data_IF_828709840552
#
_entry.id   IF_828709840552
#
_cell.length_a   1.000
_cell.length_b   1.000
_cell.length_c   1.000
_cell.angle_alpha   90.00
_cell.angle_beta   90.00
_cell.angle_gamma   90.00
#
_symmetry.space_group_name_H-M   'P 1'
#
loop_
_entity.id
_entity.type
_entity.pdbx_description
1 polymer ?
#
# COMPACT_ATOMS: atom_id res chain seq x y z
N UNK A 1 -24.04 9.11 3.20
CA UNK A 1 -24.09 7.81 3.80
C UNK A 1 -22.72 7.50 4.26
N UNK A 2 -21.96 7.09 5.38
CA UNK A 2 -20.57 7.19 6.26
C UNK A 2 -20.25 6.14 5.66
N UNK A 3 -19.28 5.82 4.75
CA UNK A 3 -18.23 4.31 4.54
C UNK A 3 -17.62 4.29 5.35
N UNK A 4 -17.87 2.98 5.91
CA UNK A 4 -17.16 2.36 7.09
C UNK A 4 -15.82 2.09 6.03
N UNK A 5 -14.75 3.04 6.23
CA UNK A 5 -13.01 2.28 6.22
C UNK A 5 -12.42 1.77 6.96
N UNK A 6 -12.61 0.46 6.54
CA UNK A 6 -11.97 -0.90 7.14
C UNK A 6 -10.39 -0.42 6.86
N UNK A 7 -9.53 0.06 7.51
CA UNK A 7 -7.86 0.48 7.51
C UNK A 7 -7.52 -0.38 7.94
N UNK A 8 -6.85 -1.34 7.74
CA UNK A 8 -5.97 -2.32 8.08
C UNK A 8 -4.45 -1.52 8.53
N UNK A 9 -4.43 -0.84 9.51
CA UNK A 9 -3.00 -0.73 10.39
C UNK A 9 -2.61 -1.80 10.40
N UNK A 10 -0.93 -1.30 9.49
CA UNK A 10 0.40 -2.65 9.89
C UNK A 10 0.64 -2.60 11.39
N UNK A 11 0.40 -3.55 12.57
CA UNK A 11 0.61 -3.91 13.86
C UNK A 11 1.65 -4.38 13.89
N UNK A 12 2.82 -4.08 14.35
CA UNK A 12 4.29 -4.35 14.67
C UNK A 12 4.44 -5.23 16.27
N UNK A 13 4.04 -6.16 15.99
CA UNK A 13 3.86 -6.84 17.36
C UNK A 13 5.31 -7.48 17.66
N UNK A 14 5.97 -6.42 18.96
CA UNK A 14 7.23 -7.19 19.78
C UNK A 14 6.88 -8.53 20.05
N UNK A 15 6.21 -8.24 20.75
CA UNK A 15 5.78 -9.57 21.67
C UNK A 15 4.14 -9.81 21.56
N UNK A 16 4.35 -11.43 22.52
CA UNK A 16 2.37 -11.72 21.50
C UNK A 16 1.98 -11.92 23.41
N UNK A 17 2.67 -11.34 24.11
CA UNK A 17 2.26 -11.03 25.83
C UNK A 17 1.92 -9.56 26.12
N UNK A 18 0.72 -9.43 26.07
CA UNK A 18 0.32 -8.54 27.02
C UNK A 18 -1.20 -7.53 25.74
N UNK A 19 -1.68 -6.38 26.92
CA UNK A 19 -2.41 -5.46 25.65
C UNK A 19 -1.29 -5.00 24.55
N UNK A 20 -1.70 -5.01 23.54
CA UNK A 20 -1.81 -4.25 22.14
C UNK A 20 -2.49 -2.95 21.97
N UNK A 21 -2.00 -1.62 21.95
CA UNK A 21 -2.08 -0.41 21.57
C UNK A 21 -2.43 0.03 20.01
N UNK A 22 -3.29 0.11 19.39
CA UNK A 22 -3.46 0.10 18.03
C UNK A 22 -2.86 2.02 18.33
N UNK A 23 -1.83 2.60 17.53
CA UNK A 23 -1.21 4.03 17.55
C UNK A 23 -2.10 4.24 15.83
N UNK A 24 -2.37 5.32 15.68
CA UNK A 24 -2.22 5.94 14.14
C UNK A 24 -0.35 5.93 13.78
N UNK A 25 -0.11 6.06 12.84
CA UNK A 25 1.26 5.76 12.30
C UNK A 25 2.02 6.99 11.50
N UNK A 26 0.93 8.46 11.73
CA UNK A 26 1.29 9.50 11.31
C UNK A 26 1.11 9.42 9.81
N UNK A 27 2.10 9.82 9.07
CA UNK A 27 2.05 9.96 7.50
C UNK A 27 1.62 9.18 6.64
N UNK A 28 1.93 7.85 7.11
CA UNK A 28 1.68 6.24 6.75
C UNK A 28 0.63 6.18 6.98
N UNK A 29 -0.28 6.26 8.17
CA UNK A 29 -1.85 6.29 7.92
C UNK A 29 -2.69 7.12 7.66
N UNK A 30 -3.86 7.27 6.66
CA UNK A 30 -4.50 8.20 5.80
C UNK A 30 -6.08 7.52 5.98
N UNK A 31 -6.86 9.12 5.54
CA UNK A 31 -8.30 8.48 4.99
C UNK A 31 -8.48 7.58 4.24
N UNK A 32 -7.75 7.38 3.03
CA UNK A 32 -7.51 6.54 2.20
C UNK A 32 -7.15 4.87 2.69
N UNK A 33 -7.40 3.79 1.46
CA UNK A 33 -7.23 2.63 1.89
C UNK A 33 -5.79 2.63 1.73
N UNK A 34 -5.27 2.26 3.18
CA UNK A 34 -3.65 1.02 3.00
C UNK A 34 -4.29 -0.16 3.27
N UNK A 35 -2.95 -1.21 2.82
CA UNK A 35 -3.29 -2.24 2.84
C UNK A 35 -1.96 -3.59 2.66
N UNK A 36 -2.18 -4.34 2.92
CA UNK A 36 -0.65 -5.33 2.66
C UNK A 36 0.53 -4.79 2.55
N UNK A 37 0.97 -4.68 3.76
CA UNK A 37 2.29 -3.41 4.25
C UNK A 37 3.50 -5.04 4.06
N UNK A 38 4.42 -4.92 3.52
CA UNK A 38 5.77 -5.35 3.62
C UNK A 38 7.12 -4.57 4.01
N UNK A 39 7.69 -5.11 4.50
CA UNK A 39 9.07 -4.76 5.17
C UNK A 39 9.71 -4.76 3.54
N UNK A 40 10.78 -3.66 3.11
CA UNK A 40 11.43 -3.19 2.75
C UNK A 40 12.81 -2.39 2.66
N UNK A 41 13.97 -3.08 2.72
CA UNK A 41 15.07 -2.32 3.66
C UNK A 41 15.02 -1.76 4.68
N UNK A 42 15.21 -0.39 4.66
CA UNK A 42 14.97 0.28 5.89
C UNK A 42 13.43 1.00 6.01
N UNK A 43 12.36 0.30 5.45
CA UNK A 43 10.76 0.67 5.21
C UNK A 43 9.67 -0.17 4.96
N UNK A 44 8.98 0.27 4.60
CA UNK A 44 7.66 -0.11 3.94
C UNK A 44 7.13 -0.11 2.30
N UNK A 45 7.30 -1.12 1.68
CA UNK A 45 6.27 -1.26 0.66
C UNK A 45 4.54 -1.54 1.16
N UNK A 46 3.46 -1.02 0.54
CA UNK A 46 2.45 -1.06 0.36
C UNK A 46 1.28 -0.74 -0.32
N UNK A 47 0.17 -1.01 -0.42
CA UNK A 47 -0.94 -0.83 -1.59
C UNK A 47 -1.55 0.55 -0.64
N UNK A 48 -1.73 1.25 -1.46
CA UNK A 48 -2.86 2.97 -1.29
C UNK A 48 -3.32 3.40 -2.21
N UNK A 49 -4.67 3.80 -1.70
CA UNK A 49 -5.50 4.32 -2.76
C UNK A 49 -5.37 6.14 -2.52
N UNK A 50 -4.00 6.19 -1.68
CA UNK A 50 -3.77 7.80 -1.47
C UNK A 50 -3.62 8.48 -3.20
N UNK A 51 -3.52 9.61 -3.15
CA UNK A 51 -3.01 10.56 -4.26
C UNK A 51 -1.83 10.62 -4.90
N UNK A 52 -1.35 9.74 -6.31
CA UNK A 52 -0.05 9.34 -6.78
C UNK A 52 0.43 9.87 -7.72
N UNK A 53 -0.48 11.09 -7.82
CA UNK A 53 -0.31 12.00 -8.83
C UNK A 53 -0.66 12.09 -10.28
N UNK A 54 -1.78 10.60 -10.31
CA UNK A 54 -2.33 10.38 -11.64
C UNK A 54 -3.18 11.48 -12.16
N UNK A 55 -3.29 11.58 -13.63
CA UNK A 55 -4.38 12.30 -14.18
C UNK A 55 -6.07 11.38 -14.43
N UNK A 56 -5.57 10.20 -14.83
CA UNK A 56 -6.70 8.99 -14.50
C UNK A 56 -7.57 9.01 -13.43
N UNK A 57 -8.46 9.77 -13.36
CA UNK A 57 -9.52 9.68 -12.72
C UNK A 57 -10.46 7.78 -12.33
N UNK A 58 -10.99 7.19 -11.28
CA UNK A 58 -11.70 6.40 -11.24
C UNK A 58 -13.15 6.55 -11.49
N UNK A 59 -13.65 5.55 -12.26
CA UNK A 59 -15.14 5.85 -13.41
C UNK A 59 -16.27 5.94 -11.66
N UNK A 60 -15.74 4.93 -10.69
CA UNK A 60 -16.34 4.96 -9.42
C UNK A 60 -17.02 6.53 -8.39
N UNK A 61 -17.68 6.88 -8.54
CA UNK A 61 -17.59 7.79 -7.56
C UNK A 61 -17.09 7.46 -6.40
N UNK A 62 -16.51 8.76 -5.92
CA UNK A 62 -15.53 8.39 -4.56
C UNK A 62 -14.59 7.27 -4.66
N UNK A 63 -14.40 6.45 -5.62
CA UNK A 63 -13.45 5.69 -5.33
C UNK A 63 -11.91 5.77 -6.18
N UNK A 64 -10.96 5.65 -6.18
CA UNK A 64 -9.45 5.82 -6.59
C UNK A 64 -8.51 4.27 -6.79
N UNK A 65 -8.28 4.75 -7.81
CA UNK A 65 -6.90 3.61 -8.83
C UNK A 65 -6.22 3.39 -7.23
N UNK A 66 -5.80 1.96 -6.71
CA UNK A 66 -4.34 1.57 -5.95
C UNK A 66 -3.47 1.73 -6.75
N UNK A 67 -2.31 2.15 -5.61
CA UNK A 67 -1.23 2.04 -6.29
C UNK A 67 0.27 1.42 -5.43
N UNK A 68 1.25 1.26 -5.69
CA UNK A 68 2.36 0.79 -4.24
C UNK A 68 3.35 2.08 -4.18
N UNK A 69 3.32 2.37 -2.99
CA UNK A 69 4.15 3.31 -2.24
C UNK A 69 5.57 3.15 -1.34
N UNK A 70 6.47 3.42 -1.09
CA UNK A 70 7.12 2.92 -0.12
C UNK A 70 7.25 4.03 0.87
N UNK A 71 7.49 3.87 2.01
CA UNK A 71 8.05 4.50 3.25
C UNK A 71 9.08 4.48 3.98
N UNK A 72 9.88 5.62 4.15
CA UNK A 72 11.20 4.70 4.70
C UNK A 72 10.89 5.46 6.08
N UNK A 73 11.81 3.93 7.22
CA UNK A 73 11.56 4.71 8.68
C UNK A 73 12.29 5.34 9.04
N UNK A 74 11.77 6.43 9.42
CA UNK A 74 12.82 7.66 10.45
C UNK A 74 13.17 7.05 11.77
N UNK A 75 12.63 6.22 12.04
CA UNK A 75 13.09 5.63 13.64
C UNK A 75 11.87 5.08 14.08
N UNK A 76 12.11 4.39 15.21
CA UNK A 76 10.95 3.74 15.56
C UNK A 76 9.84 3.42 15.12
N UNK A 77 8.38 3.84 15.75
CA UNK A 77 7.32 3.68 14.98
C UNK A 77 7.21 4.81 14.06
N UNK A 78 7.99 5.89 13.56
CA UNK A 78 7.69 7.22 12.81
C UNK A 78 8.60 6.31 11.19
N UNK A 79 7.77 7.13 10.08
CA UNK A 79 7.99 7.00 8.76
C UNK A 79 7.78 8.06 8.38
N UNK A 80 8.69 8.66 7.00
CA UNK A 80 8.64 9.59 6.13
C UNK A 80 7.28 9.49 5.44
N UNK A 81 6.78 10.18 4.35
CA UNK A 81 6.11 10.50 3.77
C UNK A 81 6.04 9.19 2.84
N UNK A 82 5.15 8.34 2.05
CA UNK A 82 5.17 7.41 1.66
C UNK A 82 5.24 7.94 -0.03
N UNK A 83 6.00 7.74 -0.37
CA UNK A 83 6.19 8.15 -2.51
C UNK A 83 5.53 7.13 -3.15
N UNK A 84 4.97 7.12 -3.66
CA UNK A 84 4.44 6.56 -5.24
C UNK A 84 6.22 5.81 -5.59
N UNK A 85 5.90 4.49 -5.76
CA UNK A 85 6.96 3.40 -6.63
C UNK A 85 7.46 4.41 -8.05
N UNK A 86 8.14 4.14 -8.55
CA UNK A 86 8.64 5.04 -9.85
C UNK A 86 8.69 3.56 -11.01
N UNK A 87 8.49 4.19 -12.12
CA UNK A 87 8.41 3.52 -13.22
C UNK A 87 7.65 3.12 -13.55
N UNK A 88 7.48 1.43 -14.42
CA UNK A 88 6.49 0.97 -14.76
C UNK A 88 5.71 0.55 -13.79
N UNK A 89 6.52 0.29 -12.50
CA UNK A 89 5.44 -0.56 -11.20
C UNK A 89 4.14 0.08 -11.01
N UNK A 90 3.87 1.26 -11.22
CA UNK A 90 2.62 1.89 -10.56
C UNK A 90 1.93 2.02 -12.44
N UNK A 91 0.58 1.30 -12.59
CA UNK A 91 0.32 0.86 -13.98
C UNK A 91 -1.34 1.72 -14.41
N UNK A 92 -1.75 1.73 -15.22
CA UNK A 92 -3.26 2.33 -15.37
C UNK A 92 -4.42 2.56 -14.44
N UNK A 93 -4.63 1.23 -14.06
CA UNK A 93 -5.15 0.62 -12.75
C UNK A 93 -5.01 0.08 -11.77
N UNK A 94 -5.93 -0.42 -11.22
CA UNK A 94 -5.84 -1.27 -9.95
C UNK A 94 -4.26 -2.09 -9.54
N UNK A 95 -3.37 -1.25 -8.62
CA UNK A 95 -2.08 -2.17 -8.40
C UNK A 95 -2.41 -2.65 -7.08
N UNK A 96 -2.37 -4.18 -6.98
CA UNK A 96 -2.83 -4.52 -5.62
C UNK A 96 -1.72 -4.78 -4.67
N UNK A 97 -1.97 -6.02 -3.66
CA UNK A 97 -0.93 -6.35 -2.92
C UNK A 97 0.36 -7.15 -3.32
N UNK A 98 1.60 -6.55 -3.00
CA UNK A 98 3.13 -6.69 -3.14
C UNK A 98 3.29 -7.61 -2.20
N UNK A 99 4.41 -8.81 -2.61
CA UNK A 99 5.28 -10.22 -2.50
C UNK A 99 6.57 -9.96 -2.59
N UNK A 100 8.03 -10.12 -2.19
CA UNK A 100 9.18 -10.29 -2.58
C UNK A 100 9.34 -12.08 -2.88
N UNK A 101 10.38 -11.95 -3.75
CA UNK A 101 11.06 -14.19 -3.48
C UNK A 101 11.78 -13.27 -2.31
N UNK A 102 12.18 -14.66 -1.88
CA UNK A 102 13.38 -14.44 -1.06
C UNK A 102 14.72 -13.75 -0.67
N UNK A 103 15.08 -13.89 -2.23
CA UNK A 103 16.41 -13.45 -2.00
C UNK A 103 15.75 -11.39 -2.14
N UNK A 104 14.18 -11.33 -2.40
CA UNK A 104 13.87 -9.51 -2.24
C UNK A 104 14.64 -8.97 -3.90
N UNK A 105 14.77 -9.94 -4.37
CA UNK A 105 15.28 -9.36 -5.76
C UNK A 105 14.17 -9.14 -6.90
N UNK A 106 13.36 -10.13 -6.75
CA UNK A 106 12.05 -9.81 -7.54
C UNK A 106 10.81 -9.31 -6.81
N UNK A 107 9.71 -8.10 -6.76
CA UNK A 107 8.39 -8.04 -5.97
C UNK A 107 7.35 -8.78 -7.24
N UNK A 108 6.46 -9.69 -6.63
CA UNK A 108 5.77 -9.87 -7.09
C UNK A 108 4.13 -9.54 -6.85
N UNK A 109 2.96 -8.81 -7.22
CA UNK A 109 1.81 -8.23 -7.03
C UNK A 109 0.49 -8.52 -8.03
N UNK A 110 -0.43 -8.44 -7.71
CA UNK A 110 -1.62 -8.30 -8.66
C UNK A 110 -2.06 -7.34 -9.22
N UNK A 111 -2.43 -6.94 -10.51
CA UNK A 111 -2.55 -6.16 -11.33
C UNK A 111 -4.31 -6.05 -11.93
N UNK A 112 -4.79 -5.03 -12.09
CA UNK A 112 -5.70 -4.88 -12.91
C UNK A 112 -5.84 -4.67 -14.66
N UNK A 113 -6.39 -4.82 -15.21
CA UNK A 113 -6.25 -4.72 -16.64
C UNK A 113 -7.58 -4.57 -17.43
N UNK A 114 -7.47 -3.68 -18.38
CA UNK A 114 -8.91 -3.70 -18.93
C UNK A 114 -8.79 -4.67 -20.26
N UNK A 115 -8.33 -5.48 -20.52
CA UNK A 115 -8.49 -6.53 -21.41
C UNK A 115 -8.80 -7.78 -20.60
N UNK A 116 -9.60 -7.71 -19.36
CA UNK A 116 -9.75 -9.25 -18.59
C UNK A 116 -8.35 -10.05 -18.08
N UNK A 117 -8.90 -11.25 -17.73
CA UNK A 117 -7.70 -12.12 -17.90
C UNK A 117 -6.88 -12.48 -18.74
N UNK A 118 -5.91 -12.03 -18.87
CA UNK A 118 -5.06 -12.39 -20.16
C UNK A 118 -4.14 -14.01 -19.48
N UNK A 119 -3.44 -14.85 -20.66
CA UNK A 119 -2.69 -16.28 -19.96
C UNK A 119 -1.74 -16.20 -19.49
N UNK A 120 -1.23 -14.45 -19.06
CA UNK A 120 -0.17 -14.24 -18.08
C UNK A 120 -0.86 -13.47 -16.52
N UNK A 121 -2.32 -13.73 -16.49
CA UNK A 121 -2.78 -12.54 -15.55
C UNK A 121 -3.40 -11.38 -15.86
#
# INVERSE_FOLDING_TARGET
MKGISLAFALVFIGSLAGTQTITNLGSLNSEYLEFCPIPYGEGLIFTSSRNSGRLLVCPSPNDRFTDLFFAERAGGEQFGEPVALAGKINGKYNDGAPTFTPDGQTMIFSRNSMSGKNAQG
#
